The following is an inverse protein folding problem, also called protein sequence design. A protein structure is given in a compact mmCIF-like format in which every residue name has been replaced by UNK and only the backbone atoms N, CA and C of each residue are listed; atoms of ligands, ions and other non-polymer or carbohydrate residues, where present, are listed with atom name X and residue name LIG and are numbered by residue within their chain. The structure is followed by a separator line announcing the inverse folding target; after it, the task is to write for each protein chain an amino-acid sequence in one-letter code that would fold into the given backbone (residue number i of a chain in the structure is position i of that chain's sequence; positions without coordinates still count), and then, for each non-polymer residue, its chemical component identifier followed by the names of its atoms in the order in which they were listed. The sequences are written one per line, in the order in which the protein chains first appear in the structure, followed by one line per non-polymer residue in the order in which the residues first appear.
data_IF_927950799213
#
_entry.id   IF_927950799213
#
_cell.length_a   1.000
_cell.length_b   1.000
_cell.length_c   1.000
_cell.angle_alpha   90.00
_cell.angle_beta   90.00
_cell.angle_gamma   90.00
#
_symmetry.space_group_name_H-M   'P 1'
#
loop_
_entity.id
_entity.type
_entity.pdbx_description
1 polymer ?
#
# COMPACT_ATOMS: atom_id res chain seq x y z
N UNK A 1 0.42 -25.37 -16.29
CA UNK A 1 -1.21 -25.30 -15.53
C UNK A 1 -0.66 -24.66 -14.34
N UNK A 2 -0.84 -23.41 -14.47
CA UNK A 2 -0.18 -22.83 -12.44
C UNK A 2 -0.91 -21.46 -12.54
N UNK A 3 -1.85 -21.26 -12.59
CA UNK A 3 -2.26 -19.76 -12.37
C UNK A 3 -3.26 -20.25 -11.18
N UNK A 4 -3.06 -20.52 -10.15
CA UNK A 4 -3.29 -20.69 -9.23
C UNK A 4 -2.91 -19.97 -7.22
N UNK A 5 -2.16 -19.19 -7.63
CA UNK A 5 -1.54 -18.57 -6.87
C UNK A 5 -1.55 -16.86 -6.70
N UNK A 6 -2.23 -16.68 -7.70
CA UNK A 6 -2.60 -15.24 -7.51
C UNK A 6 -4.02 -14.70 -6.94
N UNK A 7 -3.65 -14.32 -5.68
CA UNK A 7 -4.39 -13.54 -4.78
C UNK A 7 -5.11 -13.88 -3.98
N UNK A 8 -4.30 -15.00 -3.33
CA UNK A 8 -4.55 -15.40 -1.30
C UNK A 8 -3.90 -14.50 -0.72
N UNK A 9 -3.32 -13.72 -1.18
CA UNK A 9 -2.51 -12.61 0.18
C UNK A 9 -3.49 -11.57 0.90
N UNK A 10 -4.38 -11.65 0.16
CA UNK A 10 -5.70 -10.26 0.93
C UNK A 10 -6.94 -11.18 1.93
N UNK A 11 -6.73 -12.46 1.66
CA UNK A 11 -8.00 -13.15 2.20
C UNK A 11 -8.22 -13.09 3.40
N UNK A 12 -7.19 -12.69 4.55
CA UNK A 12 -7.14 -12.75 5.77
C UNK A 12 -7.23 -11.03 5.80
N UNK A 13 -6.31 -10.47 5.89
CA UNK A 13 -6.31 -9.06 6.29
C UNK A 13 -7.06 -7.78 5.32
N UNK A 14 -8.03 -7.30 6.24
CA UNK A 14 -8.58 -6.37 5.53
C UNK A 14 -7.65 -5.09 4.92
N UNK A 15 -7.92 -4.71 3.80
CA UNK A 15 -7.13 -3.17 3.15
C UNK A 15 -7.92 -2.23 3.39
N UNK A 16 -8.12 -1.29 3.54
CA UNK A 16 -8.80 -0.20 3.57
C UNK A 16 -8.97 0.97 2.15
N UNK A 17 -10.20 0.72 1.57
CA UNK A 17 -10.52 1.73 0.42
C UNK A 17 -10.99 2.64 0.60
N UNK A 18 -10.85 3.75 -0.39
CA UNK A 18 -11.98 4.77 -0.57
C UNK A 18 -12.65 4.91 -2.06
N UNK A 19 -13.74 5.07 -2.05
CA UNK A 19 -13.63 5.53 -3.34
C UNK A 19 -13.86 7.50 -3.36
N UNK A 20 -13.28 7.56 -4.43
CA UNK A 20 -13.23 9.01 -4.47
C UNK A 20 -14.33 9.44 -6.01
N UNK A 21 -15.24 10.39 -5.56
CA UNK A 21 -16.55 10.60 -7.03
C UNK A 21 -15.50 12.33 -8.06
N UNK A 22 -14.59 12.54 -7.24
CA UNK A 22 -13.87 14.10 -8.10
C UNK A 22 -13.08 13.27 -8.87
N UNK A 23 -12.44 12.36 -8.74
CA UNK A 23 -11.22 11.36 -9.57
C UNK A 23 -11.94 10.25 -9.91
N UNK A 24 -13.14 10.02 -10.10
CA UNK A 24 -13.64 8.24 -10.26
C UNK A 24 -12.56 7.33 -10.21
N UNK A 25 -12.23 7.49 -9.07
CA UNK A 25 -10.65 6.57 -8.70
C UNK A 25 -11.16 5.99 -7.16
N UNK A 26 -10.74 4.54 -7.15
CA UNK A 26 -10.38 3.51 -5.94
C UNK A 26 -9.19 4.36 -5.26
N UNK A 27 -8.95 4.46 -4.41
CA UNK A 27 -7.95 4.12 -3.03
C UNK A 27 -7.66 3.41 -2.20
N UNK A 28 -6.76 3.00 -2.33
CA UNK A 28 -6.20 1.94 -1.21
C UNK A 28 -5.14 2.34 -0.08
N UNK A 29 -5.45 2.15 1.22
CA UNK A 29 -4.13 2.63 2.41
C UNK A 29 -2.81 1.88 2.17
N UNK A 30 -1.94 2.50 2.26
CA UNK A 30 -0.63 2.12 1.61
C UNK A 30 0.04 1.35 2.74
N UNK A 31 -0.50 1.88 4.17
CA UNK A 31 0.04 1.43 5.44
C UNK A 31 -0.82 -0.14 5.66
N UNK A 32 -1.62 -0.18 5.20
CA UNK A 32 -2.35 -1.67 5.37
C UNK A 32 -2.10 -2.63 4.18
N UNK A 33 -1.56 -2.35 2.88
CA UNK A 33 -0.75 -3.15 1.63
C UNK A 33 0.58 -3.26 2.49
N UNK A 34 1.19 -2.64 3.08
CA UNK A 34 2.59 -2.48 3.79
C UNK A 34 2.29 -4.13 4.87
N UNK A 35 1.23 -3.79 5.65
CA UNK A 35 0.88 -5.07 7.09
C UNK A 35 1.21 -6.27 5.90
N UNK A 36 0.44 -6.02 5.00
CA UNK A 36 -0.20 -7.70 4.27
C UNK A 36 1.27 -7.93 3.47
N UNK A 37 1.99 -6.99 3.14
CA UNK A 37 3.12 -7.96 2.41
C UNK A 37 4.29 -7.91 3.00
N UNK A 38 4.57 -7.04 4.51
CA UNK A 38 5.80 -7.25 5.29
C UNK A 38 5.37 -8.16 6.48
N UNK A 39 4.09 -8.17 6.89
CA UNK A 39 3.61 -8.68 8.28
C UNK A 39 4.45 -8.14 9.31
N UNK A 40 5.01 -6.57 8.99
CA UNK A 40 5.75 -5.70 9.92
C UNK A 40 5.03 -5.24 11.06
N UNK A 41 5.32 -5.29 12.02
CA UNK A 41 4.78 -5.13 13.25
C UNK A 41 4.55 -3.64 14.08
N UNK A 42 4.97 -2.86 13.15
CA UNK A 42 4.99 -1.16 12.59
C UNK A 42 4.44 -1.12 10.97
N UNK A 43 3.66 -1.43 10.49
CA UNK A 43 3.45 -0.75 9.24
C UNK A 43 3.93 0.53 8.83
N UNK A 44 3.64 1.51 9.77
CA UNK A 44 3.55 2.62 9.89
C UNK A 44 5.17 3.13 9.76
N UNK A 45 5.88 2.60 10.90
CA UNK A 45 7.57 3.25 10.96
C UNK A 45 7.82 2.25 9.65
N UNK A 46 7.92 0.96 9.30
CA UNK A 46 7.95 0.63 7.75
C UNK A 46 7.67 1.42 6.83
N UNK A 47 6.79 2.12 6.79
CA UNK A 47 6.07 2.91 5.43
C UNK A 47 7.18 4.35 5.64
N UNK A 48 6.85 4.91 6.46
CA UNK A 48 8.08 5.90 6.61
C UNK A 48 9.65 5.90 6.55
N UNK A 49 9.86 4.45 6.77
CA UNK A 49 12.07 4.33 6.72
C UNK A 49 11.52 4.28 4.62
N UNK A 50 10.87 3.46 4.32
CA UNK A 50 10.90 3.33 2.71
C UNK A 50 10.62 4.62 2.11
N UNK A 51 9.39 5.22 2.64
CA UNK A 51 9.57 6.54 1.34
C UNK A 51 10.78 7.31 1.57
N UNK A 52 11.30 7.48 2.77
CA UNK A 52 12.64 7.90 2.93
C UNK A 52 13.46 7.60 1.82
N UNK A 53 14.05 6.23 2.00
CA UNK A 53 15.06 6.13 0.92
C UNK A 53 14.14 5.73 -0.31
N UNK A 54 12.83 5.59 -0.70
CA UNK A 54 12.97 6.06 -2.01
C UNK A 54 13.17 7.98 -2.34
N UNK A 55 13.17 8.38 -1.42
CA UNK A 55 13.33 9.70 -1.94
C UNK A 55 15.00 10.02 -1.74
N UNK A 56 15.78 8.99 -1.31
CA UNK A 56 17.43 9.25 -1.54
C UNK A 56 17.56 8.76 -2.99
N UNK A 57 16.84 7.70 -3.21
CA UNK A 57 17.23 7.04 -4.53
C UNK A 57 16.52 7.58 -5.83
N UNK A 58 15.49 9.29 -5.33
CA UNK A 58 15.38 9.73 -6.53
C UNK A 58 13.90 9.12 -7.15
N UNK A 59 13.34 8.27 -6.41
CA UNK A 59 11.92 7.89 -6.43
C UNK A 59 10.76 8.86 -6.33
N UNK A 60 10.37 9.17 -7.48
CA UNK A 60 9.71 10.10 -7.53
C UNK A 60 7.82 9.48 -7.28
N UNK A 61 7.64 8.20 -6.98
CA UNK A 61 6.47 7.95 -6.42
C UNK A 61 6.08 7.55 -5.36
N UNK A 62 6.97 8.13 -4.36
CA UNK A 62 6.23 8.44 -3.10
C UNK A 62 5.76 9.56 -2.62
N UNK A 63 6.32 10.58 -3.88
CA UNK A 63 5.75 11.95 -4.17
C UNK A 63 4.02 12.39 -4.12
N UNK A 64 3.53 11.15 -4.87
CA UNK A 64 2.29 11.62 -5.71
C UNK A 64 1.24 10.79 -4.65
N UNK A 65 1.95 10.33 -3.85
CA UNK A 65 0.79 9.85 -2.81
C UNK A 65 -0.20 10.84 -1.70
N UNK A 66 -1.35 10.55 -2.12
CA UNK A 66 -2.38 11.34 -1.77
C UNK A 66 -2.72 11.21 -0.16
N UNK A 67 -2.88 11.92 0.97
CA UNK A 67 -3.14 12.09 2.29
C UNK A 67 -4.55 12.47 2.20
N UNK A 68 -5.60 11.12 2.50
CA UNK A 68 -7.12 11.01 2.55
C UNK A 68 -7.47 10.39 3.71
N UNK A 69 -8.52 10.93 4.72
CA UNK A 69 -8.74 10.56 6.04
C UNK A 69 -9.78 8.90 6.06
N UNK A 70 -9.30 8.29 6.23
CA UNK A 70 -9.88 6.99 6.71
C UNK A 70 -10.30 6.22 7.82
N UNK A 71 -10.86 5.49 8.34
CA UNK A 71 -11.50 5.26 9.38
C UNK A 71 -10.07 4.24 9.85
N UNK A 72 -10.13 4.55 10.72
CA UNK A 72 -8.52 3.36 11.57
C UNK A 72 -9.41 2.46 12.43
N UNK A 73 -8.48 1.07 12.76
CA UNK A 73 -9.06 -0.08 13.91
C UNK A 73 -9.85 0.58 14.73
N UNK A 74 -9.31 1.96 15.33
CA UNK A 74 -10.02 2.32 16.78
C UNK A 74 -11.09 3.21 16.63
N UNK A 75 -12.16 3.59 15.13
CA UNK A 75 -13.01 3.65 14.61
C UNK A 75 -12.92 5.08 14.66
N UNK A 76 -11.73 5.60 14.79
CA UNK A 76 -11.76 7.11 14.17
C UNK A 76 -11.11 7.10 13.00
N UNK A 77 -11.69 8.34 12.50
CA UNK A 77 -11.03 9.33 10.86
C UNK A 77 -9.66 9.73 10.92
N UNK A 78 -8.29 9.33 10.58
CA UNK A 78 -7.26 9.41 10.78
C UNK A 78 -6.60 9.82 8.79
N UNK A 79 -6.13 10.94 8.57
CA UNK A 79 -5.12 11.16 7.86
C UNK A 79 -4.33 10.16 7.31
N UNK A 80 -4.28 9.05 6.49
CA UNK A 80 -3.33 7.64 6.07
C UNK A 80 -3.01 8.14 3.94
N UNK A 81 -1.75 7.92 4.01
CA UNK A 81 -1.35 7.74 2.47
C UNK A 81 -1.91 7.10 2.02
N UNK A 82 -2.78 7.21 0.94
CA UNK A 82 -2.91 6.48 0.04
C UNK A 82 -2.73 6.28 -1.51
N UNK A 83 -2.81 5.34 -2.15
CA UNK A 83 -2.30 5.02 -3.48
C UNK A 83 -3.40 4.74 -4.40
N UNK A 84 -3.38 5.06 -5.33
CA UNK A 84 -4.66 4.88 -6.52
C UNK A 84 -3.98 2.97 -7.10
N UNK A 85 -4.58 2.35 -7.62
CA UNK A 85 -3.61 0.68 -8.10
C UNK A 85 -2.73 0.85 -9.03
N UNK A 86 -2.23 1.65 -9.82
CA UNK A 86 -1.35 1.70 -10.36
C UNK A 86 -0.01 2.28 -9.63
N UNK A 87 -0.11 3.48 -9.13
CA UNK A 87 0.77 4.17 -7.54
C UNK A 87 1.23 2.90 -6.61
N UNK A 88 -0.18 2.15 -6.27
CA UNK A 88 0.25 0.68 -5.17
C UNK A 88 0.86 0.14 -5.97
N UNK A 89 0.86 -0.44 -7.63
CA UNK A 89 1.56 -1.38 -7.97
C UNK A 89 3.02 -1.37 -7.98
N UNK A 90 3.43 0.37 -8.37
CA UNK A 90 5.06 0.85 -8.60
C UNK A 90 5.93 0.54 -6.84
N UNK A 91 4.79 1.16 -6.35
CA UNK A 91 5.00 1.34 -4.85
C UNK A 91 5.70 -0.51 -4.24
N UNK A 92 4.63 -1.53 -4.65
CA UNK A 92 5.07 -2.80 -4.29
C UNK A 92 5.80 -3.28 -5.20
N UNK A 93 6.57 -2.97 -5.96
CA UNK A 93 7.97 -2.96 -6.46
C UNK A 93 9.23 -2.84 -5.77
N UNK A 94 8.76 -1.80 -5.22
CA UNK A 94 10.59 -1.46 -3.90
C UNK A 94 10.17 -1.87 -2.96
N UNK A 95 8.92 -2.60 -2.09
CA UNK A 95 9.02 -3.39 -0.97
C UNK A 95 10.23 -4.44 -1.36
N UNK A 96 10.62 -5.21 -0.43
CA UNK A 96 11.70 -6.08 -0.27
C UNK A 96 11.59 -7.15 0.53
N UNK A 97 10.19 -7.55 0.17
CA UNK A 97 9.96 -8.74 0.82
C UNK A 97 9.11 -9.90 -0.12
N UNK A 98 9.67 -11.04 0.72
CA UNK A 98 8.88 -12.16 -0.18
C UNK A 98 7.63 -12.26 -0.86
N UNK A 99 6.95 -11.80 0.30
CA UNK A 99 5.11 -11.63 -0.16
C UNK A 99 5.02 -10.40 -1.51
N UNK A 100 6.17 -9.71 -1.53
CA UNK A 100 5.45 -8.82 -2.92
C UNK A 100 6.20 -9.45 -3.98
N UNK A 101 6.84 -10.38 -4.13
CA UNK A 101 7.52 -10.90 -5.55
C UNK A 101 6.86 -11.02 -6.44
N UNK A 102 5.39 -12.22 -6.18
CA UNK A 102 4.83 -12.31 -7.19
C UNK A 102 4.24 -11.00 -7.79
N UNK A 103 4.26 -9.55 -7.34
CA UNK A 103 3.77 -9.23 -7.94
C UNK A 103 4.66 -7.77 -8.93
N UNK A 104 5.95 -8.16 -8.77
CA UNK A 104 7.38 -7.87 -9.44
C UNK A 104 7.59 -8.49 -10.79
N UNK A 105 6.62 -9.32 -11.36
CA UNK A 105 6.45 -9.80 -13.00
C UNK A 105 5.84 -9.21 -13.89
#
# INVERSE_FOLDING_TARGET
MEKKNEIKIFENKKVRTLWDSDYEKWYLSIVDVIAVLTDSIDPNAYWRKLKQRLKEEGNETVTSCHGLKMLAPDGKMRMTDVADTEQLFRLIQSIPSPKAEPFKR
#
